data_IF_624170364141
#
_entry.id   IF_624170364141
#
_cell.length_a   1.000
_cell.length_b   1.000
_cell.length_c   1.000
_cell.angle_alpha   90.00
_cell.angle_beta   90.00
_cell.angle_gamma   90.00
#
_symmetry.space_group_name_H-M   'P 1'
#
loop_
_entity.id
_entity.type
_entity.pdbx_description
1 polymer ?
#
# COMPACT_ATOMS: atom_id res chain seq x y z
N UNK A 1 23.37 -22.69 -10.60
CA UNK A 1 21.80 -22.70 -11.27
C UNK A 1 20.97 -22.58 -10.34
N UNK A 2 20.94 -22.24 -9.02
CA UNK A 2 20.07 -22.01 -8.01
C UNK A 2 19.48 -20.21 -7.81
N UNK A 3 20.90 -19.80 -7.91
CA UNK A 3 20.75 -18.40 -7.81
C UNK A 3 19.83 -17.51 -9.00
N UNK A 4 19.72 -18.00 -10.06
CA UNK A 4 19.44 -17.47 -11.08
C UNK A 4 17.85 -17.90 -11.25
N UNK A 5 17.23 -18.45 -10.72
CA UNK A 5 15.97 -18.92 -10.46
C UNK A 5 15.33 -17.66 -9.17
N UNK A 6 16.11 -17.82 -8.55
CA UNK A 6 15.91 -17.10 -7.27
C UNK A 6 15.27 -15.76 -7.64
N UNK A 7 17.16 -14.61 -8.62
CA UNK A 7 16.39 -14.03 -8.49
C UNK A 7 15.51 -13.40 -9.98
N UNK A 8 15.16 -14.15 -10.74
CA UNK A 8 13.95 -14.32 -11.78
C UNK A 8 12.58 -14.32 -10.90
N UNK A 9 12.40 -14.86 -10.02
CA UNK A 9 11.37 -14.98 -9.08
C UNK A 9 10.89 -13.80 -8.44
N UNK A 10 11.97 -13.47 -7.96
CA UNK A 10 11.88 -11.81 -7.39
C UNK A 10 11.46 -10.74 -8.30
N UNK A 11 12.31 -10.79 -9.43
CA UNK A 11 12.05 -9.77 -10.68
C UNK A 11 10.37 -9.84 -10.69
N UNK A 12 9.90 -11.34 -11.02
CA UNK A 12 9.11 -11.73 -11.85
C UNK A 12 7.96 -10.95 -11.02
N UNK A 13 7.76 -10.88 -9.93
CA UNK A 13 6.96 -10.41 -8.59
C UNK A 13 6.77 -9.27 -8.51
N UNK A 14 7.97 -8.27 -8.26
CA UNK A 14 8.11 -7.15 -8.31
C UNK A 14 7.53 -6.17 -9.85
N UNK A 15 7.77 -7.37 -11.55
CA UNK A 15 7.04 -6.59 -12.52
C UNK A 15 5.67 -6.71 -12.72
N UNK A 16 4.92 -7.81 -11.83
CA UNK A 16 3.33 -8.24 -11.79
C UNK A 16 2.93 -6.81 -10.76
N UNK A 17 3.43 -6.74 -9.47
CA UNK A 17 3.29 -5.80 -8.72
C UNK A 17 3.11 -3.93 -9.77
N UNK A 18 4.57 -4.19 -10.34
CA UNK A 18 4.23 -2.87 -11.37
C UNK A 18 3.29 -2.82 -12.21
N UNK A 19 3.27 -3.60 -12.62
CA UNK A 19 1.48 -4.10 -14.06
C UNK A 19 0.75 -3.49 -13.37
N UNK A 20 0.03 -4.07 -12.44
CA UNK A 20 -0.83 -4.05 -11.41
C UNK A 20 -0.94 -2.40 -11.27
N UNK A 21 0.13 -1.68 -10.43
CA UNK A 21 -0.12 -0.48 -10.18
C UNK A 21 -0.07 0.22 -11.86
N UNK A 22 0.74 0.42 -12.33
CA UNK A 22 0.34 1.35 -13.84
C UNK A 22 -1.07 1.20 -14.34
N UNK A 23 -1.43 0.01 -14.73
CA UNK A 23 -2.53 -0.33 -14.78
C UNK A 23 -4.39 0.47 -13.74
N UNK A 24 -3.75 0.53 -12.27
CA UNK A 24 -4.58 1.27 -11.34
C UNK A 24 -4.41 2.99 -11.33
N UNK A 25 -3.40 3.05 -12.00
CA UNK A 25 -2.65 4.76 -11.95
C UNK A 25 -3.28 4.90 -13.22
N UNK A 26 -3.53 4.27 -14.66
CA UNK A 26 -3.99 4.65 -15.92
C UNK A 26 -5.61 4.87 -15.73
N UNK A 27 -6.48 3.85 -14.92
CA UNK A 27 -7.50 3.97 -14.92
C UNK A 27 -8.18 5.30 -13.68
N UNK A 28 -7.04 5.35 -13.41
CA UNK A 28 -7.45 6.81 -12.59
C UNK A 28 -7.29 7.82 -12.83
N UNK A 29 -6.08 7.49 -13.90
CA UNK A 29 -6.24 9.32 -14.54
C UNK A 29 -7.31 9.23 -16.05
N UNK A 30 -7.44 7.96 -16.52
CA UNK A 30 -8.91 7.93 -17.22
C UNK A 30 -9.91 8.51 -16.95
N UNK A 31 -10.17 7.95 -15.06
CA UNK A 31 -11.43 8.32 -15.03
C UNK A 31 -11.40 9.72 -14.38
N UNK A 32 -10.44 10.40 -13.84
CA UNK A 32 -10.00 11.72 -14.13
C UNK A 32 -10.46 12.93 -15.05
N UNK A 33 -10.12 12.14 -15.98
CA UNK A 33 -10.08 13.40 -17.55
C UNK A 33 -11.39 12.88 -17.87
N UNK A 34 -11.72 11.94 -17.38
CA UNK A 34 -13.59 12.08 -18.36
C UNK A 34 -14.43 13.06 -17.18
N UNK A 35 -14.56 12.57 -16.03
CA UNK A 35 -15.21 13.70 -15.08
C UNK A 35 -15.09 14.58 -14.66
N UNK A 36 -13.63 15.18 -14.55
CA UNK A 36 -13.30 16.24 -13.87
C UNK A 36 -12.30 16.99 -14.93
N UNK A 37 -12.59 17.28 -15.96
CA UNK A 37 -12.13 17.94 -17.35
C UNK A 37 -11.33 19.07 -16.82
N UNK A 38 -12.07 20.07 -16.09
CA UNK A 38 -11.51 21.51 -15.37
C UNK A 38 -10.30 20.75 -14.67
N UNK A 39 -9.59 20.33 -13.87
CA UNK A 39 -8.63 19.71 -12.87
C UNK A 39 -7.52 18.82 -13.60
N UNK A 40 -6.77 18.69 -14.57
CA UNK A 40 -6.21 17.69 -14.92
C UNK A 40 -4.99 17.30 -14.35
N UNK A 41 -4.60 17.90 -13.29
CA UNK A 41 -3.78 17.53 -12.04
C UNK A 41 -4.41 16.97 -10.99
N UNK A 42 -6.13 16.72 -11.13
CA UNK A 42 -6.86 16.49 -9.87
C UNK A 42 -6.24 14.95 -9.75
N UNK A 43 -5.67 13.79 -10.23
CA UNK A 43 -4.79 12.60 -10.35
C UNK A 43 -3.95 12.74 -9.50
N UNK A 44 -3.01 13.71 -9.87
CA UNK A 44 -1.74 13.84 -9.46
C UNK A 44 -1.84 14.15 -7.96
N UNK A 45 -3.23 15.29 -7.19
CA UNK A 45 -3.42 15.95 -6.52
C UNK A 45 -3.80 14.76 -5.55
N UNK A 46 -4.49 13.77 -6.21
CA UNK A 46 -4.90 12.07 -5.06
C UNK A 46 -3.61 11.11 -4.65
N UNK A 47 -3.08 10.82 -5.74
CA UNK A 47 -1.88 10.17 -5.46
C UNK A 47 -0.89 10.95 -4.48
N UNK A 48 -0.82 12.44 -4.62
CA UNK A 48 0.00 12.78 -2.93
C UNK A 48 -0.50 13.07 -1.83
N UNK A 49 -1.72 12.71 -1.60
CA UNK A 49 -2.09 12.42 -0.53
C UNK A 49 -2.28 10.83 -0.04
N UNK A 50 -1.40 9.95 -1.06
CA UNK A 50 -1.16 8.32 -0.11
C UNK A 50 0.35 8.21 0.44
N UNK A 51 1.02 9.27 0.67
CA UNK A 51 2.40 9.65 1.33
C UNK A 51 1.62 9.49 2.89
N UNK A 52 0.40 10.73 3.20
CA UNK A 52 0.39 10.95 4.15
C UNK A 52 -0.47 10.26 5.05
N UNK A 53 -1.36 9.23 4.15
CA UNK A 53 -2.24 8.32 4.39
C UNK A 53 -0.99 7.19 5.36
N UNK A 54 -0.10 7.10 4.32
CA UNK A 54 1.03 5.90 4.18
C UNK A 54 1.54 5.88 5.57
N UNK A 55 1.86 8.04 6.20
CA UNK A 55 2.90 7.94 7.35
C UNK A 55 1.57 8.13 8.79
N UNK A 56 0.64 8.30 8.16
CA UNK A 56 -0.56 8.02 9.45
C UNK A 56 -0.97 6.40 9.51
N UNK A 57 -1.01 5.82 8.57
CA UNK A 57 -1.01 4.43 8.83
C UNK A 57 -0.05 3.93 9.72
N UNK A 58 1.54 4.13 9.82
CA UNK A 58 2.66 3.41 10.05
C UNK A 58 2.65 4.20 11.71
N UNK A 59 2.43 5.55 12.31
CA UNK A 59 1.92 6.15 13.39
C UNK A 59 0.82 4.81 14.14
N UNK A 60 -0.11 4.42 13.38
CA UNK A 60 -1.56 3.67 13.66
C UNK A 60 -0.98 2.25 14.04
N UNK A 61 -0.05 1.35 13.46
CA UNK A 61 0.49 0.60 13.30
C UNK A 61 1.52 0.65 14.74
N UNK A 62 2.42 1.65 15.01
CA UNK A 62 3.07 1.69 15.84
C UNK A 62 2.39 1.82 17.46
N UNK A 63 1.18 2.79 17.37
CA UNK A 63 0.33 2.90 18.58
C UNK A 63 -0.02 1.42 18.81
N UNK A 64 -0.86 0.83 17.99
CA UNK A 64 -1.40 -0.58 17.84
C UNK A 64 -0.42 -1.58 18.54
N UNK A 65 0.96 -1.34 18.26
CA UNK A 65 2.00 -2.38 18.70
C UNK A 65 2.42 -2.08 20.55
N UNK A 66 2.03 -1.16 20.49
CA UNK A 66 2.28 -0.45 21.87
C UNK A 66 1.27 -1.28 22.51
N UNK A 67 -0.23 -0.60 22.28
CA UNK A 67 -1.08 -1.01 23.17
C UNK A 67 -1.25 -2.65 23.00
N UNK A 68 -0.93 -3.42 22.12
CA UNK A 68 -0.77 -4.74 22.40
C UNK A 68 0.79 -5.56 23.39
N UNK A 69 1.25 -4.61 23.57
CA UNK A 69 2.63 -5.46 24.52
C UNK A 69 2.17 -4.42 25.94
N UNK A 70 1.26 -3.77 25.91
CA UNK A 70 0.61 -3.37 26.99
C UNK A 70 -0.29 -4.70 27.45
N UNK A 71 -0.53 -5.58 26.71
CA UNK A 71 -1.88 -6.64 27.29
C UNK A 71 -3.24 -6.42 27.45
N UNK A 72 -3.50 -5.14 27.63
CA UNK A 72 -4.81 -4.39 28.25
C UNK A 72 -5.70 -4.20 27.58
N UNK A 73 -6.15 -4.45 26.62
CA UNK A 73 -6.80 -4.66 25.43
C UNK A 73 -6.95 -5.94 24.54
N UNK A 74 -8.18 -6.33 24.57
CA UNK A 74 -7.86 -7.85 23.90
C UNK A 74 -8.31 -7.38 22.25
N UNK A 75 -7.12 -7.91 21.46
CA UNK A 75 -7.67 -7.85 20.04
C UNK A 75 -7.66 -9.02 19.49
N UNK A 76 -8.73 -9.45 18.22
CA UNK A 76 -9.11 -9.94 17.60
C UNK A 76 -8.16 -10.63 16.79
N UNK A 77 -7.84 -11.97 16.72
CA UNK A 77 -6.51 -12.88 15.76
C UNK A 77 -6.36 -12.40 14.69
N UNK A 78 -7.15 -12.31 14.06
CA UNK A 78 -6.87 -11.57 12.48
C UNK A 78 -6.17 -10.32 12.26
N UNK A 79 -7.07 -9.16 13.50
CA UNK A 79 -6.26 -7.68 13.62
C UNK A 79 -4.63 -8.74 14.00
N UNK A 80 -4.28 -9.42 15.28
CA UNK A 80 -3.15 -9.80 15.20
C UNK A 80 -2.35 -9.87 14.64
N UNK A 81 -2.53 -10.83 13.58
CA UNK A 81 -2.35 -11.51 12.08
C UNK A 81 -1.87 -10.02 11.23
N UNK A 82 -2.21 -9.25 10.87
CA UNK A 82 -2.19 -8.24 9.90
C UNK A 82 -1.64 -7.30 10.57
N UNK A 83 -1.64 -7.28 11.81
CA UNK A 83 -0.38 -6.07 12.67
C UNK A 83 0.89 -6.83 12.31
N UNK A 84 0.96 -8.13 12.43
CA UNK A 84 2.31 -9.16 12.32
C UNK A 84 2.97 -8.96 11.12
N UNK A 85 2.16 -9.35 10.50
CA UNK A 85 2.31 -9.60 8.78
C UNK A 85 3.06 -7.75 8.40
N UNK A 86 3.55 -6.62 9.09
CA UNK A 86 3.85 -5.48 8.76
C UNK A 86 4.86 -5.30 9.45
N UNK A 87 5.48 -6.24 10.07
CA UNK A 87 7.25 -6.03 10.69
C UNK A 87 8.19 -7.03 9.66
#
# INVERSE_FOLDING_TARGET
MTMTFICSAEASQTERGSKLQDALHEALQDYESCQHAEDPRRAGKLLMTLPLLRQTATKAIQHFYSIKMQGKVPMHKLFLEMLEAKV
#
